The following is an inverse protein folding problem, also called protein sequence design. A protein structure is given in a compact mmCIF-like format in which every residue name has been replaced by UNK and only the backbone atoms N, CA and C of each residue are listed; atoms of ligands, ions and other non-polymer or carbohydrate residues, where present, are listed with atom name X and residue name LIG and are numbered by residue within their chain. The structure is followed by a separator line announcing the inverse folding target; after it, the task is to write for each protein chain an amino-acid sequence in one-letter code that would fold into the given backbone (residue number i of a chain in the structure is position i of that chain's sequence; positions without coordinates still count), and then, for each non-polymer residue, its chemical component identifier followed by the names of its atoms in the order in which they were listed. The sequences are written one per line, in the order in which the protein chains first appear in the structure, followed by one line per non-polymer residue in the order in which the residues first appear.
data_IF_192804472149
#
_entry.id   IF_192804472149
#
_cell.length_a   1.000
_cell.length_b   1.000
_cell.length_c   1.000
_cell.angle_alpha   90.00
_cell.angle_beta   90.00
_cell.angle_gamma   90.00
#
_symmetry.space_group_name_H-M   'P 1'
#
loop_
_entity.id
_entity.type
_entity.pdbx_description
1 polymer ?
#
# COMPACT_ATOMS: atom_id res chain seq x y z
N UNK A 1 2.24 -0.21 17.20
CA UNK A 1 0.75 -0.57 17.67
C UNK A 1 0.32 0.18 16.48
N UNK A 2 -0.24 -0.73 14.90
CA UNK A 2 -1.46 -0.49 14.24
C UNK A 2 -2.51 -0.12 15.25
N UNK A 3 -3.07 1.39 15.25
CA UNK A 3 -4.60 1.75 15.27
C UNK A 3 -5.52 0.96 14.71
N UNK A 4 -6.55 0.29 15.90
CA UNK A 4 -6.70 -0.97 16.47
C UNK A 4 -7.96 -1.30 14.89
N UNK A 5 -7.84 -0.47 13.75
CA UNK A 5 -8.95 -1.07 12.34
C UNK A 5 -8.06 -0.46 11.37
N UNK A 6 -6.72 0.27 11.76
CA UNK A 6 -6.32 0.95 10.64
C UNK A 6 -5.40 0.05 9.79
N UNK A 7 -5.98 -0.54 8.32
CA UNK A 7 -4.80 -1.18 7.74
C UNK A 7 -4.14 -0.21 6.76
N UNK A 8 -2.32 -0.24 6.86
CA UNK A 8 -1.61 0.13 5.71
C UNK A 8 -1.45 -1.16 4.68
N UNK A 9 -1.17 -0.46 3.30
CA UNK A 9 -0.42 -1.27 2.26
C UNK A 9 0.42 -0.80 1.66
N UNK A 10 1.32 -1.00 1.01
CA UNK A 10 2.75 -1.10 0.35
C UNK A 10 2.23 -1.47 -1.13
N UNK A 11 2.33 -0.34 -1.97
CA UNK A 11 2.84 -0.50 -3.12
C UNK A 11 3.79 -1.47 -3.62
N UNK A 12 3.41 -2.47 -4.33
CA UNK A 12 4.57 -3.57 -4.98
C UNK A 12 4.99 -3.09 -6.62
N UNK A 13 4.00 -2.46 -7.39
CA UNK A 13 4.64 -1.24 -8.28
C UNK A 13 6.11 -0.35 -7.66
N UNK A 14 5.55 0.08 -6.51
CA UNK A 14 6.41 1.50 -6.35
C UNK A 14 7.73 0.35 -5.57
N UNK A 15 7.62 -0.62 -4.94
CA UNK A 15 8.48 -1.11 -4.24
C UNK A 15 9.49 -1.69 -5.33
N UNK A 16 8.85 -2.46 -6.42
CA UNK A 16 9.52 -2.81 -7.53
C UNK A 16 10.33 -1.74 -8.04
N UNK A 17 9.83 -0.91 -7.97
CA UNK A 17 10.66 0.69 -8.60
C UNK A 17 11.91 1.18 -7.90
N UNK A 18 11.75 1.33 -6.34
CA UNK A 18 12.54 1.51 -5.25
C UNK A 18 13.89 0.60 -5.57
N UNK A 19 13.31 -1.07 -5.46
CA UNK A 19 14.60 -1.90 -5.85
C UNK A 19 15.65 -1.83 -6.97
N UNK A 20 14.73 -1.40 -7.78
CA UNK A 20 15.52 -1.08 -9.28
C UNK A 20 16.27 0.19 -8.99
N UNK A 21 16.05 1.24 -8.42
CA UNK A 21 16.67 2.38 -7.72
C UNK A 21 18.11 2.03 -6.83
N UNK A 22 17.57 1.38 -5.48
CA UNK A 22 18.84 0.85 -4.58
C UNK A 22 18.93 -0.57 -4.69
N UNK A 23 19.16 -0.92 -5.28
CA UNK A 23 19.03 -2.74 -5.59
C UNK A 23 18.60 -3.78 -4.22
N UNK A 24 17.91 -3.38 -3.46
CA UNK A 24 16.90 -3.90 -2.31
C UNK A 24 15.49 -3.19 -2.26
N UNK A 25 14.83 -4.01 -1.65
CA UNK A 25 13.71 -3.94 -1.35
C UNK A 25 13.32 -3.31 0.05
N UNK A 26 12.36 -1.95 -0.27
CA UNK A 26 12.42 -1.05 1.18
C UNK A 26 11.74 -2.30 2.45
N UNK A 27 11.86 -1.98 3.45
CA UNK A 27 11.77 -2.79 4.63
C UNK A 27 10.81 -2.11 5.61
N UNK A 28 9.04 -2.61 5.33
CA UNK A 28 7.93 -2.41 5.76
C UNK A 28 8.33 -2.47 7.38
N UNK A 29 7.35 -1.60 7.90
CA UNK A 29 7.04 -1.88 9.28
C UNK A 29 5.98 -2.37 9.65
N UNK A 30 5.83 -2.94 10.97
CA UNK A 30 5.28 -4.18 11.45
C UNK A 30 3.72 -3.50 11.41
N UNK A 31 3.09 -4.83 10.52
CA UNK A 31 1.09 -4.07 10.10
C UNK A 31 0.81 -3.67 9.02
N UNK A 32 2.15 -3.30 7.99
CA UNK A 32 1.58 -3.02 6.41
C UNK A 32 1.68 -3.95 5.87
N UNK A 33 0.65 -4.54 4.79
CA UNK A 33 0.52 -5.39 3.96
C UNK A 33 0.97 -4.94 2.43
N UNK A 34 1.10 -5.98 1.79
CA UNK A 34 2.05 -5.88 0.36
C UNK A 34 0.32 -5.51 -0.86
N UNK A 35 0.12 -4.63 -1.68
CA UNK A 35 -0.78 -4.76 -2.98
C UNK A 35 -0.50 -4.56 -3.60
N UNK A 36 -0.67 -5.73 -5.13
CA UNK A 36 -0.06 -5.71 -6.26
C UNK A 36 0.27 -4.75 -6.65
N UNK A 37 -1.27 -3.70 -6.86
CA UNK A 37 -1.52 -2.45 -7.39
C UNK A 37 -2.06 -1.42 -6.30
N UNK A 38 -1.29 -0.12 -5.81
CA UNK A 38 -1.92 0.70 -4.77
C UNK A 38 -3.10 1.23 -5.66
N UNK A 39 -3.35 1.88 -7.05
CA UNK A 39 -4.33 2.33 -7.40
C UNK A 39 -5.03 1.34 -7.56
N UNK A 40 -4.77 -0.14 -8.24
CA UNK A 40 -6.17 -0.77 -8.29
C UNK A 40 -6.95 -0.99 -6.79
N UNK A 41 -6.06 -1.03 -5.94
CA UNK A 41 -6.70 -1.29 -4.65
C UNK A 41 -7.57 -0.63 -3.93
N UNK A 42 -7.12 0.69 -4.70
CA UNK A 42 -7.97 2.22 -3.91
C UNK A 42 -9.17 2.29 -4.63
N UNK A 43 -9.09 1.55 -6.09
CA UNK A 43 -10.25 1.56 -7.15
C UNK A 43 -11.21 0.59 -6.56
N UNK A 44 -10.90 -0.91 -5.78
CA UNK A 44 -11.90 -1.44 -5.54
C UNK A 44 -12.53 -1.47 -4.35
N UNK A 45 -11.49 -0.08 -3.43
CA UNK A 45 -12.31 -0.19 -2.02
C UNK A 45 -13.26 0.85 -2.49
N UNK A 46 -12.94 1.94 -3.31
CA UNK A 46 -14.05 2.97 -3.74
C UNK A 46 -14.80 2.09 -4.23
N UNK A 47 -15.21 0.96 -5.08
CA UNK A 47 -16.35 0.06 -5.92
C UNK A 47 -17.11 -0.27 -4.68
N UNK A 48 -16.75 -0.89 -3.46
CA UNK A 48 -16.69 -1.26 -2.42
C UNK A 48 -17.72 -0.02 -1.41
N UNK A 49 -17.78 1.11 -1.95
CA UNK A 49 -18.38 1.88 -1.04
C UNK A 49 -17.42 3.04 0.09
N UNK A 50 -16.16 2.44 0.20
CA UNK A 50 -15.42 3.48 0.68
C UNK A 50 -15.04 4.99 0.06
N UNK A 51 -15.75 5.62 1.19
CA UNK A 51 -14.70 7.18 0.72
C UNK A 51 -13.47 7.28 0.18
N UNK A 52 -12.63 7.92 -0.99
CA UNK A 52 -11.58 7.86 -1.26
C UNK A 52 -11.23 9.93 -0.50
N UNK A 53 -9.75 9.77 0.00
CA UNK A 53 -9.64 10.87 0.48
C UNK A 53 -8.05 10.83 -0.24
N UNK A 54 -7.65 12.18 -0.51
CA UNK A 54 -6.24 12.39 -1.11
C UNK A 54 -6.18 13.72 -0.15
N UNK A 55 -5.66 13.90 1.17
CA UNK A 55 -4.87 15.16 1.45
C UNK A 55 -4.19 16.00 0.55
#
# INVERSE_FOLDING_TARGET
MALNNIKFSACQNTMRGFKKRTGHFPTLTDGVDKTPAGVVRIGELQQQGYAYIRP
#
